data_IF_778145367765
#
_entry.id   IF_778145367765
#
_cell.length_a   1.000
_cell.length_b   1.000
_cell.length_c   1.000
_cell.angle_alpha   90.00
_cell.angle_beta   90.00
_cell.angle_gamma   90.00
#
_symmetry.space_group_name_H-M   'P 1'
#
loop_
_entity.id
_entity.type
_entity.pdbx_description
1 polymer ?
#
# COMPACT_ATOMS: atom_id res chain seq x y z
N UNK A 1 21.88 -21.81 1.04
CA UNK A 1 22.05 -20.95 0.41
C UNK A 1 23.18 -20.60 1.24
N UNK A 2 24.54 -20.51 1.11
CA UNK A 2 26.01 -19.51 1.78
C UNK A 2 25.47 -18.46 2.61
N UNK A 3 25.52 -19.14 3.89
CA UNK A 3 26.52 -17.62 4.77
C UNK A 3 26.85 -16.61 4.29
N UNK A 4 27.43 -16.34 2.93
CA UNK A 4 28.14 -15.19 2.57
C UNK A 4 26.73 -14.00 1.78
N UNK A 5 25.94 -14.99 1.17
CA UNK A 5 25.25 -14.03 0.80
C UNK A 5 23.71 -13.72 1.49
N UNK A 6 23.82 -14.01 3.10
CA UNK A 6 22.80 -13.49 3.79
C UNK A 6 22.94 -12.36 4.50
N UNK A 7 24.41 -12.15 4.70
CA UNK A 7 25.40 -10.75 4.99
C UNK A 7 25.38 -9.82 4.04
N UNK A 8 25.48 -9.94 2.61
CA UNK A 8 25.16 -9.22 1.52
C UNK A 8 23.95 -8.82 1.08
N UNK A 9 23.02 -9.72 1.28
CA UNK A 9 21.82 -8.76 1.61
C UNK A 9 21.09 -8.13 2.06
N UNK A 10 21.68 -8.43 3.59
CA UNK A 10 21.06 -7.76 4.71
C UNK A 10 21.84 -6.06 4.61
N UNK A 11 23.29 -6.22 4.48
CA UNK A 11 24.10 -4.71 3.92
C UNK A 11 22.97 -3.94 2.79
N UNK A 12 22.95 -4.76 1.54
CA UNK A 12 21.88 -4.45 0.78
C UNK A 12 20.97 -3.47 0.88
N UNK A 13 20.01 -4.40 1.61
CA UNK A 13 18.69 -3.61 2.83
C UNK A 13 18.47 -2.57 3.16
N UNK A 14 19.62 -2.45 4.22
CA UNK A 14 20.05 -1.47 4.56
C UNK A 14 20.22 0.18 4.65
N UNK A 15 21.13 -0.05 3.44
CA UNK A 15 21.84 0.78 2.32
C UNK A 15 20.72 1.25 1.54
N UNK A 16 19.58 0.94 1.04
CA UNK A 16 18.35 0.57 0.67
C UNK A 16 17.24 1.98 1.14
N UNK A 17 17.45 1.12 2.44
CA UNK A 17 16.52 1.78 3.60
C UNK A 17 16.89 2.99 3.89
N UNK A 18 18.26 3.40 4.07
CA UNK A 18 19.06 4.32 4.14
C UNK A 18 18.58 5.44 3.05
N UNK A 19 18.66 5.09 1.97
CA UNK A 19 18.54 5.94 0.72
C UNK A 19 17.04 6.25 0.32
N UNK A 20 16.10 4.82 0.84
CA UNK A 20 14.41 5.76 0.89
C UNK A 20 14.12 6.88 1.86
N UNK A 21 14.56 6.61 3.27
CA UNK A 21 14.43 7.77 4.40
C UNK A 21 15.25 8.96 3.55
N UNK A 22 16.21 9.05 3.03
CA UNK A 22 16.60 10.41 2.61
C UNK A 22 15.53 10.46 1.24
N UNK A 23 15.27 9.89 0.34
CA UNK A 23 14.12 10.48 -0.33
C UNK A 23 13.15 10.74 -0.19
N UNK A 24 12.53 10.44 1.20
CA UNK A 24 11.33 10.74 1.74
C UNK A 24 10.93 12.03 1.64
N UNK A 25 11.67 13.29 2.30
CA UNK A 25 11.70 14.73 1.71
C UNK A 25 11.13 15.09 0.27
N UNK A 26 12.19 14.27 -0.16
CA UNK A 26 11.75 14.74 -1.69
C UNK A 26 10.51 14.15 -2.48
N UNK A 27 10.24 12.61 -2.09
CA UNK A 27 9.11 12.41 -2.67
C UNK A 27 7.71 13.33 -1.87
N UNK A 28 7.99 13.81 -0.72
CA UNK A 28 6.61 14.51 0.12
C UNK A 28 7.04 16.00 -0.89
N UNK A 29 7.90 16.92 -0.86
CA UNK A 29 8.04 17.86 -1.63
C UNK A 29 7.54 17.59 -3.03
N UNK A 30 7.52 16.50 -3.34
CA UNK A 30 6.93 16.35 -5.15
C UNK A 30 5.80 16.06 -4.99
N UNK A 31 5.20 15.67 -4.12
CA UNK A 31 3.77 15.68 -4.03
C UNK A 31 2.77 16.37 -3.49
N UNK A 32 3.68 17.72 -2.61
CA UNK A 32 3.08 18.61 -2.00
C UNK A 32 3.22 19.77 -3.36
N UNK A 33 4.16 19.76 -4.41
CA UNK A 33 3.84 20.41 -5.30
C UNK A 33 3.32 20.34 -6.56
N UNK A 34 2.64 18.93 -6.90
CA UNK A 34 1.66 18.38 -7.69
C UNK A 34 0.38 18.88 -6.94
N UNK A 35 0.38 18.86 -6.21
CA UNK A 35 -0.64 19.19 -5.44
C UNK A 35 -1.19 20.27 -5.12
N UNK A 36 -0.19 20.86 -5.74
CA UNK A 36 -0.80 22.70 -6.22
C UNK A 36 -1.37 22.03 -7.48
N UNK A 37 -2.04 21.80 -8.59
CA UNK A 37 -2.72 21.66 -8.93
C UNK A 37 -3.79 20.46 -8.90
N UNK A 38 -3.60 19.37 -8.16
CA UNK A 38 -4.13 18.29 -7.76
C UNK A 38 -4.67 17.95 -6.60
N UNK A 39 -5.25 18.89 -5.91
CA UNK A 39 -5.40 18.22 -4.12
C UNK A 39 -5.53 16.73 -3.65
N UNK A 40 -5.64 16.22 -4.32
CA UNK A 40 -5.87 14.42 -3.98
C UNK A 40 -4.27 13.95 -3.76
N UNK A 41 -3.20 14.85 -4.53
CA UNK A 41 -1.83 14.34 -4.14
C UNK A 41 -1.24 14.70 -2.59
N UNK A 42 -1.88 16.08 -1.98
CA UNK A 42 -1.53 16.35 -0.62
C UNK A 42 -2.65 15.76 0.16
N UNK A 43 -3.80 15.55 -0.05
CA UNK A 43 -4.64 14.78 0.61
C UNK A 43 -3.87 12.95 1.24
N UNK A 44 -3.61 12.41 2.23
CA UNK A 44 -3.63 11.39 2.30
C UNK A 44 -1.45 11.95 2.49
N UNK A 45 -0.65 12.54 2.79
CA UNK A 45 0.80 12.10 2.85
C UNK A 45 1.19 11.31 4.08
N UNK A 46 0.17 11.53 5.12
CA UNK A 46 -0.22 10.68 6.33
C UNK A 46 -0.05 9.23 6.41
N UNK A 47 -1.04 9.17 5.48
CA UNK A 47 -1.04 7.69 5.28
C UNK A 47 -0.05 6.81 4.54
N UNK A 48 0.30 7.51 3.59
CA UNK A 48 1.96 7.23 3.12
C UNK A 48 2.70 6.91 3.93
N UNK A 49 3.11 7.41 5.00
CA UNK A 49 3.93 8.01 6.18
C UNK A 49 4.05 6.48 7.23
N UNK A 50 2.67 6.17 6.90
CA UNK A 50 2.03 4.69 7.53
C UNK A 50 0.83 5.19 9.03
N UNK A 51 0.85 6.74 9.14
CA UNK A 51 0.00 7.41 10.15
C UNK A 51 -1.51 6.95 9.77
N UNK A 52 -2.27 6.32 10.41
CA UNK A 52 -3.82 5.73 10.13
C UNK A 52 -4.56 6.38 10.63
N UNK A 53 -4.48 7.18 12.12
CA UNK A 53 -5.02 7.91 13.02
C UNK A 53 -5.40 5.76 14.37
N UNK A 54 -6.39 6.29 14.19
CA UNK A 54 -7.48 5.52 14.97
C UNK A 54 -7.65 4.39 14.29
N UNK A 55 -7.43 3.14 14.70
CA UNK A 55 -8.02 1.73 14.47
C UNK A 55 -9.06 1.71 13.88
N UNK A 56 -10.00 1.36 12.69
CA UNK A 56 -11.16 1.12 12.89
C UNK A 56 -11.85 0.25 13.81
N UNK A 57 -13.43 0.93 14.30
CA UNK A 57 -13.93 -0.14 15.41
C UNK A 57 -14.00 -1.24 14.81
N UNK A 58 -14.36 -1.50 13.62
CA UNK A 58 -14.81 -2.58 12.88
C UNK A 58 -13.52 -3.35 12.46
N UNK A 59 -12.87 -3.97 12.82
CA UNK A 59 -11.22 -4.36 12.36
C UNK A 59 -12.03 -5.65 11.35
N UNK A 60 -10.95 -5.10 10.27
CA UNK A 60 -11.37 -6.02 9.19
C UNK A 60 -11.05 -7.56 9.47
N UNK A 61 -11.69 -8.77 9.35
CA UNK A 61 -11.92 -10.16 9.86
C UNK A 61 -11.24 -10.30 8.60
N UNK A 62 -10.21 -11.51 8.35
CA UNK A 62 -9.46 -12.03 7.45
C UNK A 62 -9.22 -11.40 6.50
N UNK A 63 -8.16 -9.95 6.18
CA UNK A 63 -7.96 -9.03 5.19
C UNK A 63 -7.35 -9.81 4.58
N UNK A 64 -7.70 -9.53 2.71
CA UNK A 64 -6.82 -9.29 2.11
C UNK A 64 -6.66 -7.89 1.43
N UNK A 65 -5.13 -7.78 1.01
CA UNK A 65 -4.56 -6.45 0.67
C UNK A 65 -4.15 -6.95 -0.63
N UNK A 66 -4.92 -6.10 -1.79
CA UNK A 66 -4.53 -6.04 -2.71
C UNK A 66 -4.25 -4.42 -3.20
N UNK A 67 -2.91 -4.88 -3.67
CA UNK A 67 -1.97 -3.25 -4.13
C UNK A 67 -2.16 -3.22 -5.85
N UNK A 68 -3.07 -2.15 -6.30
CA UNK A 68 -3.20 -1.79 -7.66
C UNK A 68 -2.80 -0.39 -8.09
N UNK A 69 -1.99 -0.32 -8.41
CA UNK A 69 -0.89 1.16 -8.75
C UNK A 69 -2.05 2.25 -9.48
N UNK A 70 -2.61 1.92 -10.49
CA UNK A 70 -3.40 2.82 -11.80
C UNK A 70 -4.83 2.21 -11.73
N UNK A 71 -5.66 2.88 -12.84
CA UNK A 71 -6.85 2.68 -13.15
C UNK A 71 -6.95 1.56 -13.91
N UNK A 72 -5.82 1.13 -14.36
CA UNK A 72 -5.95 0.06 -15.57
C UNK A 72 -5.62 -1.00 -14.94
N UNK A 73 -4.71 -0.97 -13.83
CA UNK A 73 -4.51 -2.42 -12.57
C UNK A 73 -6.33 -2.74 -11.96
N UNK A 74 -7.21 -1.45 -11.27
CA UNK A 74 -7.75 -1.45 -10.71
C UNK A 74 -9.05 -2.31 -11.72
N UNK A 75 -8.75 -1.61 -12.64
CA UNK A 75 -10.21 -2.28 -13.81
C UNK A 75 -9.51 -4.29 -14.12
N UNK A 76 -8.74 -4.76 -14.14
CA UNK A 76 -7.81 -5.83 -14.37
C UNK A 76 -8.28 -6.77 -13.49
N UNK A 77 -8.11 -6.12 -12.10
CA UNK A 77 -8.52 -7.01 -11.03
C UNK A 77 -9.81 -7.00 -10.57
N UNK A 78 -10.39 -6.19 -11.09
CA UNK A 78 -12.31 -6.15 -10.63
C UNK A 78 -13.30 -7.40 -10.57
N UNK A 79 -12.58 -8.61 -11.82
CA UNK A 79 -13.56 -9.32 -11.74
C UNK A 79 -13.49 -10.42 -10.33
N UNK A 80 -12.08 -10.18 -9.69
CA UNK A 80 -11.86 -11.18 -8.91
C UNK A 80 -12.06 -9.95 -7.44
N UNK A 81 -11.86 -9.37 -7.35
CA UNK A 81 -12.83 -8.49 -6.23
C UNK A 81 -14.28 -8.47 -6.39
N UNK A 82 -14.53 -8.32 -7.20
CA UNK A 82 -16.58 -8.70 -7.27
C UNK A 82 -16.90 -10.34 -7.07
N UNK A 83 -15.90 -11.36 -7.68
CA UNK A 83 -16.12 -12.82 -7.30
C UNK A 83 -15.85 -13.34 -5.49
N UNK A 84 -14.98 -12.36 -4.52
CA UNK A 84 -14.08 -12.20 -3.39
C UNK A 84 -15.79 -11.78 -2.78
N UNK A 85 -15.60 -10.74 -3.45
CA UNK A 85 -16.69 -10.02 -2.18
C UNK A 85 -18.41 -10.87 -2.66
N UNK A 86 -18.80 -11.88 -3.36
CA UNK A 86 -19.35 -12.58 -3.63
C UNK A 86 -19.67 -14.04 -3.04
N UNK A 87 -18.62 -14.69 -2.88
CA UNK A 87 -18.22 -15.79 -2.52
C UNK A 87 -17.87 -15.56 -0.90
N UNK A 88 -17.26 -14.47 -0.53
CA UNK A 88 -16.96 -14.62 0.87
C UNK A 88 -17.14 -14.09 1.92
N UNK A 89 -18.40 -13.57 2.55
CA UNK A 89 -18.80 -12.66 3.48
C UNK A 89 -17.81 -12.19 4.47
N UNK A 90 -16.98 -13.64 5.09
CA UNK A 90 -16.12 -13.48 5.89
C UNK A 90 -14.61 -13.00 5.62
N UNK A 91 -14.20 -12.50 4.38
CA UNK A 91 -13.10 -11.32 3.88
C UNK A 91 -13.82 -10.06 4.11
N UNK A 92 -12.53 -9.17 4.31
CA UNK A 92 -12.35 -8.14 4.04
C UNK A 92 -11.12 -7.74 2.80
N UNK A 93 -11.58 -6.75 1.63
CA UNK A 93 -10.54 -6.50 1.08
C UNK A 93 -9.87 -5.01 1.20
N UNK A 94 -8.42 -4.96 1.47
CA UNK A 94 -7.70 -3.79 1.47
C UNK A 94 -7.38 -3.29 -0.13
N UNK A 95 -7.35 -2.44 -0.62
CA UNK A 95 -7.12 -1.92 -1.96
C UNK A 95 -6.40 -0.88 -1.80
N UNK A 96 -4.96 -0.49 -1.81
CA UNK A 96 -3.69 0.70 -1.90
C UNK A 96 -3.79 0.93 -3.62
N UNK A 97 -3.77 2.47 -3.57
CA UNK A 97 -3.33 2.93 -4.80
C UNK A 97 -2.37 3.85 -4.61
N UNK A 98 -1.54 4.12 -5.45
CA UNK A 98 -0.69 4.94 -5.62
C UNK A 98 -1.02 6.82 -6.10
N UNK A 99 -1.99 6.61 -6.97
CA UNK A 99 -2.53 7.77 -7.78
C UNK A 99 -3.77 8.22 -7.52
N UNK A 100 -4.46 9.37 -7.11
CA UNK A 100 -5.96 9.94 -6.81
C UNK A 100 -6.57 9.49 -7.48
N UNK A 101 -6.57 8.95 -8.67
CA UNK A 101 -7.67 8.28 -10.15
C UNK A 101 -7.94 7.23 -9.96
N UNK A 102 -6.34 6.83 -9.33
CA UNK A 102 -7.01 5.37 -9.03
C UNK A 102 -7.63 4.58 -7.68
N UNK A 103 -7.38 5.45 -6.89
CA UNK A 103 -8.04 5.32 -5.60
C UNK A 103 -9.57 6.43 -5.92
N UNK A 104 -9.87 7.12 -6.74
CA UNK A 104 -11.42 7.50 -7.21
C UNK A 104 -11.92 5.97 -8.00
N UNK A 105 -11.55 5.35 -8.86
CA UNK A 105 -12.11 4.59 -9.62
C UNK A 105 -11.89 3.27 -8.62
N UNK A 106 -11.55 3.10 -7.77
CA UNK A 106 -11.78 2.02 -6.49
C UNK A 106 -12.94 2.42 -5.87
N UNK A 107 -12.95 3.52 -5.40
CA UNK A 107 -14.00 3.89 -4.58
C UNK A 107 -15.75 3.89 -5.35
N UNK A 108 -15.55 4.56 -6.86
CA UNK A 108 -16.62 4.46 -7.57
C UNK A 108 -16.99 3.15 -7.74
N UNK A 109 -16.36 2.20 -8.04
CA UNK A 109 -16.37 0.89 -8.41
C UNK A 109 -17.06 0.59 -7.43
N UNK A 110 -16.06 0.12 -6.41
CA UNK A 110 -16.53 -0.86 -4.94
C UNK A 110 -17.44 -0.44 -3.66
N UNK A 111 -17.30 1.07 -3.71
CA UNK A 111 -18.05 2.05 -2.47
C UNK A 111 -17.61 1.59 -1.45
N UNK A 112 -18.20 1.31 -0.64
CA UNK A 112 -17.60 0.86 1.11
C UNK A 112 -17.88 -0.40 1.07
N UNK A 113 -17.75 -1.42 0.42
CA UNK A 113 -17.78 -2.56 0.35
C UNK A 113 -16.23 -3.24 0.17
N UNK A 114 -15.15 -2.25 -0.05
CA UNK A 114 -13.95 -2.46 0.51
C UNK A 114 -12.96 -1.25 0.97
N UNK A 115 -12.07 -1.58 2.03
CA UNK A 115 -11.29 -0.69 2.14
C UNK A 115 -10.96 0.16 1.02
N UNK A 116 -10.37 1.51 1.01
CA UNK A 116 -9.83 1.91 0.13
C UNK A 116 -8.34 3.18 1.09
N UNK A 117 -7.00 2.62 0.60
CA UNK A 117 -6.10 3.86 1.25
C UNK A 117 -4.71 3.73 -0.01
N UNK A 118 -3.72 4.36 0.76
CA UNK A 118 -2.30 4.83 0.13
C UNK A 118 -1.48 3.74 0.51
N UNK A 119 -0.82 3.51 -0.51
CA UNK A 119 0.56 2.54 -0.36
C UNK A 119 1.37 3.52 0.69
N UNK A 120 1.77 2.61 1.85
CA UNK A 120 3.01 3.61 2.45
C UNK A 120 4.61 3.47 1.56
N UNK A 121 5.13 4.72 1.74
CA UNK A 121 6.44 4.80 1.35
C UNK A 121 7.33 3.65 1.82
N UNK A 122 8.25 2.55 0.93
CA UNK A 122 8.81 1.76 0.95
C UNK A 122 9.94 2.18 2.16
N UNK A 123 9.90 2.45 3.56
CA UNK A 123 10.53 2.72 4.09
C UNK A 123 10.43 1.85 5.36
N UNK A 124 11.53 1.01 6.66
CA UNK A 124 10.72 0.21 7.29
C UNK A 124 9.56 1.12 8.28
N UNK A 125 9.83 1.83 8.68
CA UNK A 125 9.11 2.83 9.52
C UNK A 125 8.02 2.65 9.01
N UNK A 126 7.61 3.45 7.76
CA UNK A 126 5.96 3.17 7.52
C UNK A 126 5.06 1.84 7.16
N UNK A 127 6.10 1.60 6.13
CA UNK A 127 5.42 -0.17 5.94
C UNK A 127 5.46 -0.85 7.05
N UNK A 128 6.05 -1.05 8.28
CA UNK A 128 5.62 -1.43 9.91
C UNK A 128 4.47 -0.98 10.15
N UNK A 129 4.41 0.33 9.96
CA UNK A 129 3.19 0.76 10.62
C UNK A 129 2.09 0.37 9.77
N UNK A 130 2.11 0.48 8.67
CA UNK A 130 0.73 0.30 7.72
C UNK A 130 0.47 -1.31 8.17
N UNK A 131 1.66 -2.16 8.30
CA UNK A 131 1.44 -4.15 8.78
C UNK A 131 0.60 -4.04 10.06
N UNK A 132 1.07 -3.10 10.82
CA UNK A 132 0.80 -3.50 11.69
C UNK A 132 -0.84 -2.96 11.92
N UNK A 133 -1.11 -1.94 11.44
CA UNK A 133 -2.26 -1.37 11.54
C UNK A 133 -3.85 -2.21 10.40
N UNK A 134 -3.29 -2.62 9.55
CA UNK A 134 -4.17 -3.16 8.86
C UNK A 134 -4.06 -4.68 8.92
N UNK A 135 -3.46 -5.39 9.40
CA UNK A 135 -2.62 -7.01 9.31
C UNK A 135 -3.50 -7.88 8.27
N UNK A 136 -2.76 -7.55 7.37
CA UNK A 136 -3.55 -8.32 6.27
C UNK A 136 -3.17 -9.78 6.52
N UNK A 137 -3.24 -10.66 5.82
CA UNK A 137 -3.68 -12.57 5.49
C UNK A 137 -3.08 -12.82 4.71
N UNK A 138 -2.95 -11.65 3.49
CA UNK A 138 -2.48 -12.70 2.05
C UNK A 138 -2.09 -10.76 1.38
N UNK A 139 -0.90 -10.69 1.08
CA UNK A 139 -0.82 -9.36 -0.03
C UNK A 139 -0.74 -9.80 -1.65
N UNK A 140 -1.87 -9.19 -2.08
CA UNK A 140 -1.90 -9.59 -3.84
C UNK A 140 -1.48 -8.31 -4.24
N UNK A 141 0.00 -8.40 -5.21
CA UNK A 141 0.51 -7.51 -6.19
C UNK A 141 -0.02 -7.63 -7.45
N UNK A 142 -0.67 -6.84 -8.06
CA UNK A 142 -1.08 -7.05 -9.33
C UNK A 142 0.38 -7.40 -10.39
N UNK A 143 0.74 -6.41 -10.53
CA UNK A 143 1.66 -6.29 -11.35
C UNK A 143 3.10 -6.30 -10.60
N UNK A 144 4.42 -4.90 -10.78
CA UNK A 144 5.98 -5.15 -10.55
C UNK A 144 6.41 -4.47 -9.26
N UNK A 145 4.84 -3.46 -8.87
CA UNK A 145 5.58 -2.46 -7.69
C UNK A 145 5.58 -3.48 -6.18
N UNK A 146 6.58 -4.30 -5.87
CA UNK A 146 7.04 -4.91 -5.21
C UNK A 146 8.27 -4.50 -4.29
N UNK A 147 8.34 -3.70 -3.54
CA UNK A 147 9.39 -3.28 -2.84
C UNK A 147 10.38 -3.82 -1.48
N UNK A 148 11.24 -3.99 -1.74
CA UNK A 148 12.37 -4.77 -0.96
C UNK A 148 11.53 -4.38 1.11
N UNK A 149 11.42 -3.55 1.54
CA UNK A 149 11.01 -3.59 3.08
C UNK A 149 9.41 -4.27 2.77
N UNK A 150 8.84 -3.43 1.75
CA UNK A 150 7.42 -4.39 2.06
C UNK A 150 7.54 -6.09 2.07
N UNK A 151 7.85 -6.45 1.24
CA UNK A 151 8.77 -7.95 1.14
C UNK A 151 9.14 -8.37 2.30
N UNK A 152 10.33 -8.09 3.06
CA UNK A 152 11.14 -8.60 4.32
C UNK A 152 10.02 -8.14 5.22
N UNK A 153 9.07 -7.37 5.37
CA UNK A 153 8.27 -7.26 6.72
C UNK A 153 6.91 -7.91 6.79
N UNK A 154 6.49 -8.09 5.83
CA UNK A 154 5.14 -8.98 5.13
C UNK A 154 4.92 -10.42 5.92
#
# INVERSE_FOLDING_TARGET
>A
MSVRNRWSLSINLLVYSWVMRLLVPLFLARLWWRGRNQSGYRAHLWRRLGWYGSVPASRPRKLIWIHAVSVGETLAIAPLIERLLGDRDDLSLLITSTTPTGAAQVRQRFGERVFSDWIPFDTPGAVRRFLTHWQPRVGVFVETEIWPNMVVQA
#
